data_IF_475288302256
#
_entry.id   IF_475288302256
#
_cell.length_a   1.000
_cell.length_b   1.000
_cell.length_c   1.000
_cell.angle_alpha   90.00
_cell.angle_beta   90.00
_cell.angle_gamma   90.00
#
_symmetry.space_group_name_H-M   'P 1'
#
loop_
_entity.id
_entity.type
_entity.pdbx_description
1 polymer ?
#
# COMPACT_ATOMS: atom_id res chain seq x y z
N UNK A 1 1.00 -14.17 17.49
CA UNK A 1 -0.25 -14.26 18.31
C UNK A 1 -0.87 -13.18 18.47
N UNK A 2 -0.22 -11.42 18.28
CA UNK A 2 -1.39 -10.41 17.87
C UNK A 2 -1.72 -10.50 16.71
N UNK A 3 -1.17 -10.71 15.49
CA UNK A 3 -1.44 -10.64 14.23
C UNK A 3 -2.78 -11.79 13.93
N UNK A 4 -2.49 -12.68 14.38
CA UNK A 4 -3.42 -13.73 14.46
C UNK A 4 -4.55 -14.00 15.29
N UNK A 5 -4.60 -12.87 16.47
CA UNK A 5 -5.77 -12.62 17.29
C UNK A 5 -6.82 -11.47 16.33
N UNK A 6 -6.01 -10.38 15.96
CA UNK A 6 -6.68 -9.16 14.92
C UNK A 6 -7.39 -10.07 13.63
N UNK A 7 -7.06 -10.95 13.34
CA UNK A 7 -7.66 -11.72 12.12
C UNK A 7 -8.66 -12.25 12.25
N UNK A 8 -8.72 -12.87 13.92
CA UNK A 8 -9.97 -13.99 14.31
C UNK A 8 -10.72 -13.00 15.06
N UNK A 9 -10.67 -11.78 16.03
CA UNK A 9 -11.69 -10.79 15.82
C UNK A 9 -12.34 -9.78 15.11
N UNK A 10 -11.93 -9.08 14.32
CA UNK A 10 -12.13 -7.89 13.72
C UNK A 10 -12.22 -7.87 12.39
N UNK A 11 -13.96 -7.55 11.99
CA UNK A 11 -13.94 -7.43 10.38
C UNK A 11 -12.97 -7.63 9.31
N UNK A 12 -12.96 -7.79 8.41
CA UNK A 12 -11.57 -7.23 7.58
C UNK A 12 -11.35 -6.00 6.92
N UNK A 13 -12.93 -5.05 7.43
CA UNK A 13 -12.46 -3.96 7.08
C UNK A 13 -11.63 -2.95 8.34
N UNK A 14 -12.23 -3.70 9.29
CA UNK A 14 -11.08 -3.01 10.83
C UNK A 14 -9.91 -3.40 10.47
N UNK A 15 -9.78 -3.81 9.96
CA UNK A 15 -8.13 -4.54 9.68
C UNK A 15 -7.56 -3.68 8.55
N UNK A 16 -8.26 -3.39 7.88
CA UNK A 16 -7.73 -2.57 6.62
C UNK A 16 -7.71 -1.43 6.97
N UNK A 17 -8.44 -0.77 7.88
CA UNK A 17 -8.32 0.49 9.16
C UNK A 17 -6.90 0.65 9.56
N UNK A 18 -7.00 -0.50 10.61
CA UNK A 18 -5.63 -0.55 11.48
C UNK A 18 -4.48 -0.77 10.58
N UNK A 19 -4.22 -1.21 9.38
CA UNK A 19 -3.18 -0.80 7.98
C UNK A 19 -3.22 -0.09 7.88
N UNK A 20 -3.89 0.37 7.35
CA UNK A 20 -4.30 2.08 6.78
C UNK A 20 -3.63 3.32 7.23
N UNK A 21 -4.30 2.79 8.62
CA UNK A 21 -3.84 4.00 9.43
C UNK A 21 -2.06 3.97 9.79
N UNK A 22 -1.47 2.68 10.26
CA UNK A 22 -0.12 2.63 10.46
C UNK A 22 0.66 2.77 9.12
N UNK A 23 0.32 2.31 7.77
CA UNK A 23 1.03 2.80 6.87
C UNK A 23 1.14 4.16 6.81
N UNK A 24 0.02 4.96 6.69
CA UNK A 24 -0.04 6.64 6.57
C UNK A 24 0.76 7.20 7.27
N UNK A 25 0.78 6.83 8.64
CA UNK A 25 1.48 7.31 9.74
C UNK A 25 2.79 7.69 9.30
N UNK A 26 3.36 6.07 9.08
CA UNK A 26 5.06 5.67 8.80
C UNK A 26 5.17 6.33 7.56
N UNK A 27 4.16 7.15 6.42
CA UNK A 27 4.72 7.28 5.42
C UNK A 27 5.01 9.34 5.74
N UNK A 28 3.85 9.78 6.19
CA UNK A 28 4.08 10.99 6.69
C UNK A 28 5.03 11.32 7.63
N UNK A 29 5.23 10.57 8.27
CA UNK A 29 6.52 10.51 9.39
C UNK A 29 7.77 10.77 8.70
N UNK A 30 8.00 9.23 7.76
CA UNK A 30 9.06 9.52 6.58
C UNK A 30 9.27 10.99 5.58
N UNK A 31 8.18 11.64 5.36
CA UNK A 31 8.24 12.85 4.67
C UNK A 31 8.52 14.07 5.46
N UNK A 32 9.40 13.72 6.71
CA UNK A 32 9.43 14.89 7.80
C UNK A 32 11.22 14.61 7.51
N UNK A 33 11.82 13.41 7.40
CA UNK A 33 13.54 13.24 7.11
C UNK A 33 14.18 13.75 8.13
N UNK A 34 13.73 13.76 9.42
CA UNK A 34 14.20 14.01 10.67
C UNK A 34 15.74 12.82 11.17
N UNK A 35 16.86 13.67 11.37
CA UNK A 35 17.54 12.40 12.12
C UNK A 35 17.56 11.91 12.47
N UNK A 36 17.81 10.74 12.61
CA UNK A 36 17.66 9.25 14.03
C UNK A 36 16.15 8.89 14.17
N UNK A 37 15.27 9.91 14.25
CA UNK A 37 13.74 9.70 14.23
C UNK A 37 12.73 9.61 12.98
N UNK A 38 13.46 9.51 12.56
CA UNK A 38 13.29 8.69 10.58
C UNK A 38 13.34 7.33 11.00
N UNK A 39 14.19 6.75 11.98
CA UNK A 39 13.95 5.18 12.62
C UNK A 39 12.23 4.83 12.53
N UNK A 40 11.74 5.49 13.31
CA UNK A 40 10.23 5.21 14.28
C UNK A 40 9.17 5.08 13.08
N UNK A 41 8.93 6.12 11.74
CA UNK A 41 7.94 5.61 11.45
C UNK A 41 8.72 4.25 10.13
N UNK A 42 9.97 4.55 9.93
CA UNK A 42 10.62 3.20 9.30
C UNK A 42 10.08 1.74 9.67
N UNK A 43 10.31 1.83 10.47
CA UNK A 43 9.69 0.75 11.91
C UNK A 43 8.25 0.45 11.34
N UNK A 44 6.67 1.40 11.33
CA UNK A 44 6.12 1.11 11.65
C UNK A 44 5.39 0.83 10.07
N UNK A 45 6.03 1.33 8.72
CA UNK A 45 6.28 1.03 7.62
C UNK A 45 6.52 -0.76 7.11
N UNK A 46 7.89 -1.17 7.79
CA UNK A 46 7.97 -2.62 8.17
C UNK A 46 6.44 -3.37 8.76
N UNK A 47 6.06 -2.70 9.75
CA UNK A 47 4.60 -3.13 10.71
C UNK A 47 3.58 -3.31 9.51
N UNK A 48 3.49 -2.69 9.09
CA UNK A 48 2.61 -2.15 7.74
C UNK A 48 2.55 -3.38 6.43
N UNK A 49 3.92 -3.47 6.49
CA UNK A 49 4.06 -4.63 5.20
C UNK A 49 3.97 -6.27 5.93
N UNK A 50 4.15 -6.36 6.80
CA UNK A 50 4.13 -7.26 7.49
C UNK A 50 2.76 -7.80 8.05
N UNK A 51 2.17 -6.97 8.10
CA UNK A 51 0.46 -7.13 8.42
C UNK A 51 -0.69 -7.08 7.27
N UNK A 52 -0.19 -6.71 6.23
CA UNK A 52 -0.43 -6.95 4.76
C UNK A 52 0.14 -8.23 4.17
N UNK A 53 1.13 -8.50 4.06
CA UNK A 53 1.31 -9.82 3.84
C UNK A 53 0.54 -11.36 4.79
N UNK A 54 0.58 -10.93 6.07
CA UNK A 54 -0.51 -11.89 6.55
C UNK A 54 -1.60 -11.81 6.24
N UNK A 55 -1.90 -10.58 6.94
CA UNK A 55 -3.59 -10.68 6.65
C UNK A 55 -4.03 -10.91 4.84
N UNK A 56 -3.64 -10.85 4.12
CA UNK A 56 -3.46 -11.72 2.89
C UNK A 56 -3.43 -12.97 2.61
N UNK A 57 -2.40 -13.50 3.14
CA UNK A 57 -2.11 -14.59 3.09
C UNK A 57 -3.39 -15.50 4.01
N UNK A 58 -3.83 -14.90 4.90
CA UNK A 58 -4.57 -15.57 6.31
C UNK A 58 -6.00 -15.49 5.24
N UNK A 59 -6.65 -13.98 4.88
CA UNK A 59 -7.67 -14.23 3.97
C UNK A 59 -8.06 -15.46 2.68
N UNK A 60 -7.19 -15.34 1.95
CA UNK A 60 -6.92 -16.19 1.08
C UNK A 60 -7.00 -17.52 1.36
N UNK A 61 -6.19 -18.27 2.55
CA UNK A 61 -6.85 -19.30 2.81
C UNK A 61 -7.83 -19.66 3.22
N UNK A 62 -8.54 -18.80 3.94
CA UNK A 62 -10.20 -18.87 4.79
C UNK A 62 -10.66 -19.61 3.25
N UNK A 63 -10.52 -18.85 2.29
CA UNK A 63 -11.57 -19.09 1.12
C UNK A 63 -10.90 -19.72 -0.28
N UNK A 64 -9.74 -20.56 -0.04
CA UNK A 64 -9.18 -21.44 -1.03
C UNK A 64 -9.10 -22.80 -0.65
N UNK A 65 -10.07 -23.93 -0.99
CA UNK A 65 -10.21 -24.73 -1.37
C UNK A 65 -8.29 -25.52 -0.71
N UNK A 66 -8.27 -26.84 0.20
CA UNK A 66 -6.56 -27.33 0.45
C UNK A 66 -5.82 -27.82 -0.19
N UNK A 67 -6.00 -28.17 -1.67
CA UNK A 67 -5.54 -28.24 -2.71
C UNK A 67 -4.76 -27.44 -3.58
N UNK A 68 -5.35 -26.44 -3.52
CA UNK A 68 -5.16 -25.03 -4.39
C UNK A 68 -4.29 -23.81 -3.61
N UNK A 69 -4.49 -24.05 -1.93
CA UNK A 69 -3.78 -23.09 -1.43
C UNK A 69 -2.29 -22.35 -2.18
N UNK A 70 -1.45 -23.61 -2.18
CA UNK A 70 -0.30 -23.13 -2.80
C UNK A 70 -0.32 -22.72 -3.87
N UNK A 71 -0.89 -22.51 -4.50
CA UNK A 71 -0.90 -21.85 -6.25
C UNK A 71 -1.60 -20.62 -5.66
N UNK A 72 -2.77 -20.53 -5.20
CA UNK A 72 -3.10 -19.35 -4.61
C UNK A 72 -2.15 -18.55 -3.93
N UNK A 73 -1.36 -18.78 -3.17
CA UNK A 73 -0.14 -18.39 -2.44
C UNK A 73 0.87 -17.34 -2.98
N UNK A 74 1.01 -18.61 -4.37
CA UNK A 74 1.99 -18.60 -5.56
C UNK A 74 1.83 -17.44 -6.16
N UNK A 75 0.15 -17.37 -6.55
CA UNK A 75 0.10 -16.15 -7.73
C UNK A 75 0.14 -14.84 -6.81
N UNK A 76 -0.43 -14.74 -5.36
CA UNK A 76 -0.23 -13.53 -4.57
C UNK A 76 1.22 -13.45 -4.30
N UNK A 77 2.20 -13.95 -4.41
CA UNK A 77 3.30 -13.61 -4.26
C UNK A 77 4.18 -12.78 -6.01
N UNK A 78 3.74 -13.49 -6.85
CA UNK A 78 3.72 -13.15 -8.44
C UNK A 78 2.70 -11.55 -8.08
N UNK A 79 2.19 -11.45 -7.93
CA UNK A 79 1.22 -10.42 -7.77
C UNK A 79 2.29 -9.04 -7.15
N UNK A 80 2.48 -9.78 -5.99
CA UNK A 80 3.83 -8.48 -5.03
C UNK A 80 4.52 -7.91 -6.12
N UNK A 81 5.47 -9.21 -6.14
CA UNK A 81 6.81 -8.85 -6.77
C UNK A 81 6.24 -7.92 -8.33
N UNK A 82 5.43 -8.27 -8.80
CA UNK A 82 4.68 -7.48 -10.14
C UNK A 82 4.38 -5.89 -9.62
N UNK A 83 3.92 -5.55 -8.78
CA UNK A 83 3.51 -4.45 -8.00
C UNK A 83 4.69 -3.53 -7.49
N UNK A 84 5.26 -4.30 -6.62
CA UNK A 84 7.11 -3.67 -6.16
C UNK A 84 7.66 -3.19 -7.37
N UNK A 85 8.09 -4.13 -8.29
CA UNK A 85 8.64 -3.48 -10.23
C UNK A 85 7.96 -2.71 -10.14
N UNK A 86 6.76 -2.75 -10.48
CA UNK A 86 6.12 -1.59 -11.48
C UNK A 86 5.78 0.11 -10.67
N UNK A 87 6.53 0.21 -9.35
CA UNK A 87 6.21 1.04 -8.21
C UNK A 87 7.98 1.68 -8.12
N UNK A 88 8.77 0.60 -8.51
CA UNK A 88 10.14 0.99 -8.70
C UNK A 88 10.22 1.96 -10.08
N UNK A 89 9.85 1.28 -11.06
CA UNK A 89 9.65 1.91 -12.42
C UNK A 89 9.56 3.04 -11.93
N UNK A 90 7.62 3.58 -11.70
CA UNK A 90 7.08 4.47 -11.53
C UNK A 90 8.26 5.90 -10.78
N UNK A 91 8.54 5.38 -9.56
CA UNK A 91 9.44 5.97 -8.40
C UNK A 91 10.36 6.58 -9.45
N UNK A 92 11.21 5.65 -10.15
CA UNK A 92 12.34 5.71 -10.81
C UNK A 92 12.18 7.54 -12.05
N UNK A 93 11.02 7.41 -12.99
CA UNK A 93 10.14 8.34 -13.90
C UNK A 93 10.20 9.19 -12.86
N UNK A 94 9.33 9.81 -11.72
CA UNK A 94 8.77 10.86 -11.04
C UNK A 94 10.56 11.27 -10.56
N UNK A 95 11.41 10.39 -9.97
CA UNK A 95 12.09 11.19 -9.40
C UNK A 95 13.47 11.99 -10.66
N UNK A 96 13.24 10.97 -11.99
CA UNK A 96 14.07 11.77 -12.68
C UNK A 96 13.58 13.14 -13.55
N UNK A 97 12.15 13.07 -13.65
CA UNK A 97 11.50 14.38 -13.93
C UNK A 97 11.53 15.54 -12.80
N UNK A 98 11.26 15.24 -11.75
CA UNK A 98 11.95 16.13 -10.17
C UNK A 98 12.70 16.70 -10.08
N UNK A 99 14.05 15.94 -10.88
CA UNK A 99 15.49 16.29 -11.00
C UNK A 99 15.87 17.03 -12.26
N UNK A 100 14.62 16.48 -13.12
CA UNK A 100 14.88 17.77 -14.49
C UNK A 100 14.22 19.09 -13.73
N UNK A 101 13.18 19.18 -13.27
CA UNK A 101 12.34 20.23 -12.72
C UNK A 101 13.11 21.07 -11.94
N UNK A 102 14.13 20.51 -10.99
CA UNK A 102 14.87 20.99 -10.06
C UNK A 102 16.29 21.87 -10.64
N UNK A 103 16.51 21.07 -11.68
CA UNK A 103 17.62 21.49 -12.62
C UNK A 103 17.31 22.77 -13.52
N UNK A 104 16.16 23.06 -13.46
CA UNK A 104 15.76 23.94 -14.47
C UNK A 104 15.18 25.18 -13.48
N UNK A 105 14.82 25.15 -12.57
CA UNK A 105 14.90 25.90 -11.18
C UNK A 105 15.95 26.89 -10.62
N UNK A 106 16.98 25.66 -10.47
CA UNK A 106 18.40 25.69 -9.76
C UNK A 106 19.31 25.09 -10.75
N UNK A 107 19.46 25.72 -12.14
CA UNK A 107 20.88 25.85 -12.64
C UNK A 107 22.04 25.67 -11.91
N UNK A 108 22.16 26.76 -10.96
CA UNK A 108 24.04 26.05 -9.87
C UNK A 108 23.75 25.06 -8.75
N UNK A 109 22.74 24.84 -8.55
CA UNK A 109 22.61 23.52 -7.87
C UNK A 109 23.79 22.26 -8.10
N UNK A 110 24.37 21.42 -6.88
CA UNK A 110 25.40 20.58 -7.71
C UNK A 110 24.30 19.16 -7.72
N UNK A 111 25.06 18.34 -8.51
CA UNK A 111 24.67 16.97 -8.74
C UNK A 111 23.27 16.26 -7.70
N UNK A 112 24.69 16.34 -6.48
CA UNK A 112 24.66 16.23 -5.27
C UNK A 112 23.22 16.64 -4.86
N UNK A 113 23.16 17.73 -4.67
CA UNK A 113 22.14 18.60 -3.54
C UNK A 113 20.75 18.31 -4.98
N UNK A 114 21.03 18.10 -6.04
CA UNK A 114 19.75 18.06 -6.78
C UNK A 114 18.91 16.61 -6.73
N UNK A 115 20.11 15.53 -6.58
CA UNK A 115 19.86 14.10 -6.06
C UNK A 115 18.43 14.14 -4.56
N UNK A 116 19.41 14.70 -3.63
CA UNK A 116 18.50 15.05 -2.46
C UNK A 116 17.37 15.42 -2.72
N UNK A 117 17.24 16.63 -3.43
CA UNK A 117 15.70 17.36 -3.73
C UNK A 117 14.83 16.35 -4.41
N UNK A 118 15.18 15.69 -5.36
CA UNK A 118 14.58 14.66 -6.13
C UNK A 118 13.75 13.68 -5.27
N UNK A 119 14.79 13.46 -4.26
CA UNK A 119 14.30 12.18 -3.76
C UNK A 119 13.37 12.35 -2.83
N UNK A 120 13.90 13.53 -2.19
CA UNK A 120 12.84 14.02 -0.95
C UNK A 120 11.44 14.38 -1.62
N UNK A 121 11.45 14.89 -2.56
CA UNK A 121 10.03 15.56 -3.27
C UNK A 121 9.38 14.19 -3.86
N UNK A 122 10.23 13.06 -4.19
CA UNK A 122 10.22 11.97 -4.68
C UNK A 122 9.15 10.95 -3.53
N UNK A 123 9.21 11.08 -2.02
CA UNK A 123 8.65 10.22 -0.91
C UNK A 123 7.95 11.39 -0.78
N UNK A 124 7.36 12.49 -0.75
CA UNK A 124 6.53 13.57 -0.50
C UNK A 124 5.20 13.08 -0.91
N UNK A 125 5.20 12.06 -2.58
CA UNK A 125 4.13 11.84 -3.28
C UNK A 125 3.73 10.29 -2.44
N UNK A 126 4.29 9.61 -1.57
CA UNK A 126 3.90 8.29 -1.06
C UNK A 126 2.89 8.52 -0.53
N UNK A 127 2.55 9.60 0.56
CA UNK A 127 1.47 9.11 1.85
C UNK A 127 0.09 9.39 0.88
N UNK A 128 0.23 10.54 -0.65
CA UNK A 128 -1.23 10.73 -1.60
C UNK A 128 -1.40 9.82 -2.22
N UNK A 129 -0.13 8.96 -3.22
CA UNK A 129 -0.70 7.44 -3.79
C UNK A 129 -1.11 6.84 -3.22
N UNK A 130 -0.68 6.67 -2.04
CA UNK A 130 -1.57 5.86 -0.44
C UNK A 130 -2.95 5.83 -0.33
N UNK A 131 -3.21 7.07 -0.53
CA UNK A 131 -4.19 7.69 -0.04
C UNK A 131 -5.19 7.18 -1.12
N UNK A 132 -5.26 7.62 -2.43
CA UNK A 132 -5.70 7.43 -3.56
C UNK A 132 -5.49 5.86 -3.82
N UNK A 133 -4.87 5.38 -3.91
CA UNK A 133 -5.07 3.80 -4.08
C UNK A 133 -6.06 2.99 -2.73
N UNK A 134 -5.85 3.16 -1.51
CA UNK A 134 -7.33 2.57 -0.40
C UNK A 134 -7.90 3.76 -0.84
N UNK A 135 -8.43 4.79 -1.10
CA UNK A 135 -9.56 5.22 -1.73
C UNK A 135 -10.52 4.74 -2.91
N UNK A 136 -9.68 3.83 -3.85
CA UNK A 136 -10.20 2.85 -5.18
C UNK A 136 -10.19 1.88 -4.94
N UNK A 137 -9.60 1.26 -3.72
CA UNK A 137 -9.95 -0.37 -3.55
C UNK A 137 -11.17 0.32 -2.52
N UNK A 138 -11.71 1.35 -1.58
CA UNK A 138 -12.65 1.19 -1.08
C UNK A 138 -13.97 1.88 -1.91
N UNK A 139 -13.92 2.31 -2.79
CA UNK A 139 -14.59 1.98 -3.87
C UNK A 139 -14.80 1.60 -4.92
N UNK A 140 -14.13 0.71 -4.92
CA UNK A 140 -14.25 -0.48 -5.98
C UNK A 140 -14.64 -1.69 -4.92
N UNK A 141 -14.87 -1.74 -3.76
CA UNK A 141 -15.32 -3.17 -3.09
C UNK A 141 -16.30 -2.32 -2.57
N UNK A 142 -17.12 -1.12 -2.52
CA UNK A 142 -18.06 -0.75 -2.25
C UNK A 142 -18.89 -0.69 -3.27
N UNK A 143 -18.75 -0.44 -4.69
CA UNK A 143 -19.42 -0.80 -6.09
C UNK A 143 -19.61 -2.46 -5.90
N UNK A 144 -18.72 -3.29 -5.82
CA UNK A 144 -18.59 -4.82 -5.90
C UNK A 144 -19.80 -5.11 -5.09
N UNK A 145 -19.67 -4.86 -3.58
CA UNK A 145 -20.78 -5.34 -2.77
C UNK A 145 -22.32 -4.55 -2.76
N UNK A 146 -22.64 -3.59 -3.60
CA UNK A 146 -23.59 -2.78 -4.14
C UNK A 146 -24.65 -3.62 -4.86
N UNK A 147 -23.39 -4.48 -6.27
CA UNK A 147 -23.84 -5.04 -7.01
C UNK A 147 -24.10 -6.34 -6.93
N UNK A 148 -23.50 -7.21 -5.83
CA UNK A 148 -23.93 -8.23 -5.13
C UNK A 148 -25.15 -8.42 -4.43
N UNK A 149 -25.33 -7.26 -3.67
CA UNK A 149 -26.85 -6.98 -2.88
C UNK A 149 -27.49 -6.54 -3.83
N UNK A 150 -27.77 -5.69 -4.73
CA UNK A 150 -28.82 -5.89 -5.51
C UNK A 150 -29.24 -6.82 -6.29
N UNK A 151 -28.32 -7.92 -6.96
CA UNK A 151 -29.14 -9.27 -7.88
C UNK A 151 -29.71 -10.01 -6.85
N UNK A 152 -29.40 -9.64 -5.24
CA UNK A 152 -30.12 -10.82 -4.37
C UNK A 152 -31.72 -10.27 -4.09
N UNK A 153 -31.94 -9.24 -4.75
CA UNK A 153 -33.01 -8.56 -4.02
C UNK A 153 -34.32 -8.87 -5.57
N UNK A 154 -33.99 -9.43 -6.35
CA UNK A 154 -34.77 -9.95 -7.51
C UNK A 154 -34.87 -11.89 -8.33
N UNK A 155 -34.46 -11.96 -7.05
CA UNK A 155 -34.39 -13.97 -7.12
C UNK A 155 -36.22 -14.10 -6.58
N UNK A 156 -37.21 -14.96 -7.20
CA UNK A 156 -38.61 -15.50 -6.98
C UNK A 156 -38.81 -15.68 -5.50
N UNK A 157 -39.71 -15.10 -5.14
CA UNK A 157 -40.35 -16.33 -3.80
C UNK A 157 -39.93 -17.82 -4.27
N UNK A 158 -39.98 -18.83 -3.64
CA UNK A 158 -40.29 -19.80 -3.38
C UNK A 158 -41.03 -20.27 -2.30
#
# INVERSE_FOLDING_TARGET
KIAERMALKNSPATNLYWVSAITLTGLFGLCGFHPYWGLLPMALIFVGIMFVSMFTSHYLNLITESHQRATVLSFKGMAFNLAYGLIGVLFALLTTSLRHSGQALHPEWSKTVLESYAFREAIGWFPWYTIAGISLAALLSALYLRRRNGGRKTGPPH
#
